data_IF_315605249582
#
_entry.id   IF_315605249582
#
_cell.length_a   1.000
_cell.length_b   1.000
_cell.length_c   1.000
_cell.angle_alpha   90.00
_cell.angle_beta   90.00
_cell.angle_gamma   90.00
#
_symmetry.space_group_name_H-M   'P 1'
#
loop_
_entity.id
_entity.type
_entity.pdbx_description
1 polymer ?
#
# COMPACT_ATOMS: atom_id res chain seq x y z
N UNK A 1 -40.81 -3.55 9.70
CA UNK A 1 -39.70 -2.58 9.21
C UNK A 1 -38.43 -3.38 9.26
N UNK A 2 -38.23 -4.09 8.10
CA UNK A 2 -37.11 -5.00 7.72
C UNK A 2 -36.01 -4.01 7.56
N UNK A 3 -36.65 -2.89 6.94
CA UNK A 3 -35.22 -1.30 7.01
C UNK A 3 -33.81 -1.46 8.27
N UNK A 4 -34.46 -1.45 9.55
CA UNK A 4 -33.47 -0.94 10.37
C UNK A 4 -32.48 -1.92 10.74
N UNK A 5 -32.77 -3.32 10.75
CA UNK A 5 -32.34 -4.39 10.68
C UNK A 5 -30.77 -4.46 9.50
N UNK A 6 -31.53 -4.33 8.41
CA UNK A 6 -30.73 -4.06 7.29
C UNK A 6 -29.55 -2.85 7.21
N UNK A 7 -30.10 -1.82 7.50
CA UNK A 7 -29.41 -0.39 7.75
C UNK A 7 -28.40 -1.12 8.61
N UNK A 8 -28.32 -1.77 10.02
CA UNK A 8 -27.55 -2.29 10.89
C UNK A 8 -26.60 -3.07 10.65
N UNK A 9 -27.61 -4.08 9.69
CA UNK A 9 -26.18 -5.06 9.48
C UNK A 9 -25.31 -4.25 8.17
N UNK A 10 -25.25 -3.56 7.18
CA UNK A 10 -24.75 -2.44 6.57
C UNK A 10 -23.81 -1.69 7.30
N UNK A 11 -24.19 -0.71 7.91
CA UNK A 11 -23.43 0.05 8.88
C UNK A 11 -21.87 -0.83 9.98
N UNK A 12 -22.51 -1.74 10.40
CA UNK A 12 -21.54 -3.20 10.48
C UNK A 12 -20.44 -3.43 9.60
N UNK A 13 -20.83 -4.13 8.54
CA UNK A 13 -20.24 -4.12 7.03
C UNK A 13 -19.09 -3.15 6.71
N UNK A 14 -19.68 -1.62 6.78
CA UNK A 14 -19.13 -0.96 6.31
C UNK A 14 -18.04 -0.45 7.15
N UNK A 15 -18.26 -0.75 8.75
CA UNK A 15 -16.77 -0.72 9.63
C UNK A 15 -15.69 -1.10 9.71
N UNK A 16 -16.40 -2.74 9.35
CA UNK A 16 -15.19 -3.81 9.37
C UNK A 16 -14.78 -3.73 7.68
N UNK A 17 -15.48 -3.01 6.53
CA UNK A 17 -14.38 -2.67 5.77
C UNK A 17 -13.74 -1.65 5.47
N UNK A 18 -14.32 -0.76 6.49
CA UNK A 18 -13.16 0.57 6.53
C UNK A 18 -12.14 0.27 7.46
N UNK A 19 -12.24 -0.58 8.48
CA UNK A 19 -11.11 -0.71 9.12
C UNK A 19 -9.85 -1.92 8.61
N UNK A 20 -10.14 -2.72 8.00
CA UNK A 20 -9.66 -3.64 6.98
C UNK A 20 -9.24 -2.41 5.97
N UNK A 21 -9.40 -2.19 5.26
CA UNK A 21 -9.17 -0.44 3.91
C UNK A 21 -7.92 0.09 4.72
N UNK A 22 -8.24 0.74 6.25
CA UNK A 22 -7.59 1.83 6.81
C UNK A 22 -6.42 0.73 7.17
N UNK A 23 -5.94 -0.94 7.49
CA UNK A 23 -4.87 -1.24 8.12
C UNK A 23 -4.42 -1.66 7.00
N UNK A 24 -4.95 -1.95 5.71
CA UNK A 24 -3.59 -2.31 3.85
C UNK A 24 -3.63 -1.24 3.75
N UNK A 25 -3.82 0.26 3.93
CA UNK A 25 -3.23 1.40 3.11
C UNK A 25 -2.46 1.57 4.45
N UNK A 26 -1.92 1.36 5.78
CA UNK A 26 -0.96 1.52 6.55
C UNK A 26 -0.12 0.38 6.43
N UNK A 27 -0.18 -0.80 6.25
CA UNK A 27 0.45 -1.59 5.37
C UNK A 27 1.14 -1.22 4.45
N UNK A 28 0.96 -0.24 3.43
CA UNK A 28 1.62 0.09 2.01
C UNK A 28 2.29 1.13 2.25
N UNK A 29 1.81 1.95 3.41
CA UNK A 29 2.71 3.45 3.50
C UNK A 29 3.74 2.82 4.65
N UNK A 30 3.77 2.11 4.98
CA UNK A 30 4.76 1.86 5.95
C UNK A 30 5.57 1.07 5.25
N UNK A 31 5.42 0.16 4.38
CA UNK A 31 6.47 -0.32 3.36
C UNK A 31 7.14 0.58 2.35
N UNK A 32 6.13 1.44 1.60
CA UNK A 32 7.07 2.49 0.87
C UNK A 32 7.80 3.24 1.40
N UNK A 33 7.66 3.94 3.48
CA UNK A 33 8.41 4.48 4.19
C UNK A 33 10.30 3.70 4.30
N UNK A 34 9.86 2.40 4.23
CA UNK A 34 10.80 1.80 4.41
C UNK A 34 12.13 1.70 3.05
N UNK A 35 11.57 1.64 2.36
CA UNK A 35 12.08 1.77 0.58
C UNK A 35 12.74 3.67 0.70
N UNK A 36 11.77 4.23 1.00
CA UNK A 36 12.17 6.07 1.05
C UNK A 36 13.41 6.07 1.76
N UNK A 37 13.30 5.70 3.20
CA UNK A 37 14.46 5.82 4.46
C UNK A 37 15.53 5.48 3.67
N UNK A 38 15.68 3.87 3.21
CA UNK A 38 16.76 3.56 2.56
C UNK A 38 17.20 4.09 1.85
N UNK A 39 16.27 4.53 1.03
CA UNK A 39 17.48 5.36 -0.75
C UNK A 39 17.61 6.80 0.10
N UNK A 40 17.02 7.76 0.93
CA UNK A 40 17.75 8.38 1.91
C UNK A 40 19.05 8.64 2.13
N UNK A 41 19.45 7.60 3.15
CA UNK A 41 20.53 6.72 3.75
C UNK A 41 21.35 6.40 2.49
N UNK A 42 21.29 6.25 1.27
CA UNK A 42 22.13 6.05 0.20
C UNK A 42 22.23 4.29 0.34
N UNK A 43 21.66 3.59 0.70
CA UNK A 43 21.71 1.83 1.26
C UNK A 43 21.05 1.42 0.25
N UNK A 44 21.91 0.98 -1.01
CA UNK A 44 21.34 0.42 -2.39
C UNK A 44 20.76 -0.73 -1.67
N UNK A 45 21.51 -1.92 -0.75
CA UNK A 45 21.31 -2.86 -0.65
C UNK A 45 19.33 -3.01 -0.01
N UNK A 46 19.60 -2.29 0.79
CA UNK A 46 18.29 -2.12 1.99
C UNK A 46 17.42 -1.43 1.34
N UNK A 47 17.42 -0.47 0.15
CA UNK A 47 16.77 -0.01 -0.61
C UNK A 47 16.18 -1.04 -1.69
N UNK A 48 16.76 -1.93 -2.28
CA UNK A 48 16.51 -3.13 -3.05
C UNK A 48 15.42 -4.22 -1.97
N UNK A 49 16.20 -4.54 -0.98
CA UNK A 49 15.54 -5.79 0.05
C UNK A 49 13.87 -5.25 0.49
N UNK A 50 13.87 -3.94 0.12
CA UNK A 50 12.42 -2.90 0.90
C UNK A 50 11.75 -2.88 -0.06
N UNK A 51 11.98 -2.48 -1.05
CA UNK A 51 11.65 -2.60 -2.40
C UNK A 51 11.06 -3.95 -2.83
N UNK A 52 11.42 -5.02 -2.80
CA UNK A 52 10.89 -6.62 -2.91
C UNK A 52 9.82 -6.80 -2.08
N UNK A 53 9.89 -6.27 -0.76
CA UNK A 53 8.30 -6.46 0.23
C UNK A 53 7.45 -5.76 -0.64
N UNK A 54 7.95 -4.22 -0.89
CA UNK A 54 6.52 -3.42 -1.35
C UNK A 54 6.15 -3.86 -2.42
N UNK A 55 6.55 -4.28 -3.53
CA UNK A 55 5.87 -4.67 -4.65
C UNK A 55 5.03 -5.70 -4.75
N UNK A 56 5.10 -6.95 -3.74
CA UNK A 56 3.44 -7.22 -4.16
C UNK A 56 2.44 -6.87 -3.05
N UNK A 57 2.81 -5.87 -1.68
CA UNK A 57 1.67 -5.44 -1.09
C UNK A 57 0.83 -4.14 -2.15
N UNK A 58 2.00 -3.34 -3.22
CA UNK A 58 1.34 -2.45 -4.41
C UNK A 58 0.66 -2.97 -5.51
N UNK A 59 0.75 -4.58 -5.64
CA UNK A 59 0.38 -5.04 -6.83
C UNK A 59 -1.24 -5.80 -5.97
N UNK A 60 -1.05 -6.19 -4.41
CA UNK A 60 -1.96 -6.92 -4.31
C UNK A 60 -3.04 -5.87 -3.83
N UNK A 61 -3.00 -4.75 -3.50
CA UNK A 61 -3.76 -3.79 -2.89
C UNK A 61 -4.00 -3.00 -4.29
N UNK A 62 -3.64 -2.65 -5.44
CA UNK A 62 -4.40 -2.69 -6.68
C UNK A 62 -5.18 -3.65 -7.14
N UNK A 63 -4.64 -4.60 -7.44
CA UNK A 63 -5.56 -5.65 -7.95
C UNK A 63 -7.09 -5.57 -6.89
N UNK A 64 -7.49 -4.98 -5.73
CA UNK A 64 -8.42 -5.18 -4.63
C UNK A 64 -9.08 -3.57 -5.01
N UNK A 65 -8.39 -2.80 -5.59
CA UNK A 65 -8.78 -1.29 -5.96
C UNK A 65 -9.05 -0.62 -4.37
N UNK A 66 -7.91 -1.04 -3.54
CA UNK A 66 -7.58 -0.15 -2.78
C UNK A 66 -6.88 1.18 -3.22
N UNK A 67 -5.92 0.67 -3.75
CA UNK A 67 -5.06 1.75 -4.42
C UNK A 67 -5.21 1.71 -5.86
N UNK A 68 -5.37 2.72 -6.39
CA UNK A 68 -5.39 3.11 -8.14
C UNK A 68 -4.90 2.72 -8.53
N UNK A 69 -4.83 1.05 -9.70
CA UNK A 69 -3.75 0.53 -10.54
C UNK A 69 -2.59 1.99 -11.11
N UNK A 70 -2.97 3.41 -11.52
CA UNK A 70 -1.85 4.23 -12.19
C UNK A 70 -1.09 4.79 -10.77
N UNK A 71 -1.54 4.91 -9.71
CA UNK A 71 -0.93 5.23 -8.35
C UNK A 71 0.43 4.39 -7.98
N UNK A 72 -0.13 2.71 -8.02
CA UNK A 72 1.04 1.46 -7.78
C UNK A 72 1.78 1.48 -9.09
N UNK A 73 1.37 1.75 -10.21
CA UNK A 73 2.54 1.95 -11.01
C UNK A 73 3.84 3.04 -10.77
N UNK A 74 3.41 4.23 -11.05
CA UNK A 74 4.01 4.99 -10.28
C UNK A 74 5.05 5.45 -9.60
N UNK A 75 4.41 4.69 -8.32
CA UNK A 75 5.38 4.90 -7.15
C UNK A 75 6.30 3.43 -7.20
N UNK A 76 6.04 1.95 -8.40
CA UNK A 76 7.30 1.17 -8.16
C UNK A 76 8.02 1.76 -9.49
N UNK A 77 7.53 2.37 -10.14
CA UNK A 77 8.55 3.13 -11.24
C UNK A 77 9.70 4.14 -10.79
N UNK A 78 8.95 4.96 -10.34
CA UNK A 78 9.88 5.93 -9.06
C UNK A 78 10.73 5.34 -8.31
N UNK A 79 10.17 4.19 -7.66
CA UNK A 79 11.56 3.80 -6.78
C UNK A 79 12.22 3.17 -7.32
N UNK A 80 12.12 2.45 -8.77
CA UNK A 80 13.25 1.55 -9.22
C UNK A 80 14.21 2.75 -9.57
N UNK A 81 13.78 3.58 -10.37
CA UNK A 81 14.67 4.71 -10.81
C UNK A 81 15.52 5.36 -9.95
N UNK A 82 14.88 5.68 -8.71
CA UNK A 82 15.67 6.09 -7.28
C UNK A 82 16.98 5.22 -6.78
N UNK A 83 16.23 3.83 -6.68
CA UNK A 83 17.08 2.75 -5.94
C UNK A 83 18.18 2.55 -7.22
N UNK A 84 18.12 2.57 -8.43
CA UNK A 84 18.90 2.70 -9.98
C UNK A 84 20.05 3.31 -9.62
N UNK A 85 19.89 4.97 -9.31
CA UNK A 85 20.12 6.03 -9.68
C UNK A 85 21.70 5.81 -8.02
N UNK A 86 20.90 4.90 -7.00
CA UNK A 86 22.25 4.98 -5.83
C UNK A 86 23.58 4.07 -6.36
N UNK A 87 24.43 4.91 -5.90
CA UNK A 87 26.08 4.40 -6.10
C UNK A 87 26.24 3.57 -5.79
#
# INVERSE_FOLDING_TARGET
>A
MANIKSAKKRARQSEVSRQRNASARSMVRTALKKVVKAIEAGDKAAAMAAYQTAVPLLDRYAARNLIHKNKAARHKSRLNAAIHALA
#
